data_IF_105712579200
#
_entry.id   IF_105712579200
#
_cell.length_a   1.000
_cell.length_b   1.000
_cell.length_c   1.000
_cell.angle_alpha   90.00
_cell.angle_beta   90.00
_cell.angle_gamma   90.00
#
_symmetry.space_group_name_H-M   'P 1'
#
loop_
_entity.id
_entity.type
_entity.pdbx_description
1 polymer ?
#
# COMPACT_ATOMS: atom_id res chain seq x y z
N UNK A 1 26.15 31.23 -35.91
CA UNK A 1 26.60 29.86 -36.38
C UNK A 1 25.66 29.57 -35.36
N UNK A 2 25.19 28.74 -35.25
CA UNK A 2 24.31 27.87 -34.09
C UNK A 2 24.52 26.15 -34.37
N UNK A 3 24.72 25.22 -33.45
CA UNK A 3 24.95 24.40 -33.06
C UNK A 3 23.39 23.70 -33.82
N UNK A 4 23.39 22.04 -34.28
CA UNK A 4 22.21 21.28 -34.70
C UNK A 4 21.68 20.61 -33.57
N UNK A 5 20.33 20.72 -33.47
CA UNK A 5 19.76 20.11 -32.68
C UNK A 5 19.41 18.33 -33.37
N UNK A 6 19.19 17.54 -32.41
CA UNK A 6 19.38 16.32 -32.79
C UNK A 6 17.66 15.32 -32.66
N UNK A 7 17.39 15.08 -34.50
CA UNK A 7 16.21 14.52 -34.49
C UNK A 7 15.90 13.15 -33.89
N UNK A 8 14.54 13.57 -33.14
CA UNK A 8 13.82 12.11 -32.41
C UNK A 8 13.44 11.07 -33.43
N UNK A 9 14.13 9.80 -33.43
CA UNK A 9 13.91 8.88 -34.38
C UNK A 9 12.70 8.09 -34.05
N UNK A 10 11.34 8.61 -34.49
CA UNK A 10 10.14 7.50 -34.19
C UNK A 10 10.28 6.33 -34.79
N UNK A 11 9.87 4.99 -33.92
CA UNK A 11 9.95 3.93 -34.20
C UNK A 11 8.18 3.66 -33.73
N UNK A 12 7.36 3.49 -34.76
CA UNK A 12 6.00 3.08 -34.09
C UNK A 12 6.29 1.17 -34.10
N UNK A 13 5.81 0.69 -33.36
CA UNK A 13 5.31 -0.97 -33.18
C UNK A 13 3.76 -0.87 -33.07
N UNK A 14 3.30 -1.52 -34.21
CA UNK A 14 1.81 -2.15 -34.07
C UNK A 14 1.80 -3.47 -34.08
N UNK A 15 1.08 -4.44 -33.46
CA UNK A 15 0.95 -5.44 -32.55
C UNK A 15 0.28 -6.81 -33.37
N UNK A 16 0.73 -8.10 -33.12
CA UNK A 16 0.92 -9.48 -33.76
C UNK A 16 1.66 -10.38 -32.92
N UNK A 17 0.92 -11.12 -32.28
CA UNK A 17 -0.50 -12.02 -32.41
C UNK A 17 -0.27 -13.11 -31.25
N UNK A 18 -1.36 -13.89 -31.01
CA UNK A 18 -1.65 -15.67 -30.21
C UNK A 18 -0.47 -16.63 -30.47
N UNK A 19 0.40 -17.39 -29.68
CA UNK A 19 0.11 -18.86 -29.84
C UNK A 19 0.53 -19.49 -28.83
N UNK A 20 0.74 -19.80 -27.95
CA UNK A 20 -0.35 -21.66 -27.80
C UNK A 20 1.00 -22.60 -27.37
N UNK A 21 0.97 -23.31 -26.32
CA UNK A 21 1.08 -24.70 -26.23
C UNK A 21 3.18 -25.25 -25.75
N UNK A 22 3.16 -25.49 -24.63
CA UNK A 22 3.92 -26.47 -24.65
C UNK A 22 3.91 -27.16 -23.20
N UNK A 23 2.58 -27.82 -22.67
CA UNK A 23 3.01 -29.16 -21.76
C UNK A 23 3.82 -30.25 -21.23
N UNK A 24 5.32 -29.95 -20.38
CA UNK A 24 5.51 -31.42 -20.49
C UNK A 24 5.19 -31.73 -18.66
N UNK A 25 4.71 -32.74 -18.79
CA UNK A 25 4.94 -33.46 -17.16
C UNK A 25 5.68 -34.08 -16.33
N UNK A 26 5.73 -34.02 -15.52
CA UNK A 26 6.76 -35.11 -14.73
C UNK A 26 6.70 -34.80 -13.31
N UNK A 27 6.99 -35.77 -12.20
CA UNK A 27 5.87 -35.93 -11.56
C UNK A 27 6.48 -35.84 -9.63
N UNK A 28 5.81 -36.19 -8.81
CA UNK A 28 5.60 -35.85 -7.54
C UNK A 28 5.97 -36.81 -6.19
N UNK A 29 7.04 -36.13 -5.51
CA UNK A 29 7.25 -36.97 -4.33
C UNK A 29 7.40 -36.23 -3.23
N UNK A 30 6.45 -36.22 -2.28
CA UNK A 30 6.91 -35.77 -0.81
C UNK A 30 6.54 -36.49 -0.08
N UNK A 31 7.21 -37.15 0.82
CA UNK A 31 6.90 -38.48 1.84
C UNK A 31 6.37 -37.63 3.02
N UNK A 32 5.38 -38.17 4.04
CA UNK A 32 4.93 -38.31 5.17
C UNK A 32 5.54 -38.10 6.61
N UNK A 33 5.56 -36.93 7.01
CA UNK A 33 6.03 -37.18 8.38
C UNK A 33 4.57 -37.19 9.24
N UNK A 34 4.96 -38.04 10.68
CA UNK A 34 3.79 -38.37 11.61
C UNK A 34 4.38 -37.72 13.15
N UNK A 35 3.42 -37.22 13.60
CA UNK A 35 3.57 -36.39 15.24
C UNK A 35 3.02 -37.89 16.01
N UNK A 36 4.03 -37.81 17.29
CA UNK A 36 3.62 -38.41 18.02
C UNK A 36 2.57 -38.13 19.63
N UNK A 37 1.74 -38.49 20.08
CA UNK A 37 0.62 -38.00 21.08
C UNK A 37 1.03 -38.98 22.84
N UNK A 38 0.45 -38.60 23.25
CA UNK A 38 0.34 -38.96 24.59
C UNK A 38 0.80 -39.29 26.22
N UNK A 39 -0.21 -38.82 27.22
CA UNK A 39 0.49 -39.24 28.63
C UNK A 39 0.64 -38.26 29.56
N UNK A 40 -0.85 -38.02 30.07
CA UNK A 40 -1.68 -38.93 31.27
C UNK A 40 -1.24 -38.45 32.80
N UNK A 41 -1.99 -37.74 33.47
CA UNK A 41 -2.20 -37.83 34.86
C UNK A 41 -0.96 -38.12 36.16
N UNK A 42 -1.38 -37.53 36.85
CA UNK A 42 -1.59 -37.51 38.32
C UNK A 42 -2.20 -36.50 39.74
N UNK A 43 -3.06 -37.20 40.32
CA UNK A 43 -3.53 -36.54 41.35
C UNK A 43 -3.24 -36.53 42.61
N UNK A 44 -3.11 -35.73 43.88
CA UNK A 44 -3.81 -35.62 45.41
C UNK A 44 -3.64 -34.43 45.33
N UNK A 45 -4.55 -34.08 46.47
CA UNK A 45 -4.93 -34.46 48.04
C UNK A 45 -4.60 -32.93 49.20
N UNK A 46 -5.75 -32.50 49.86
CA UNK A 46 -5.44 -31.95 51.60
C UNK A 46 -4.57 -30.81 51.79
N UNK A 47 -5.84 -29.95 52.00
CA UNK A 47 -6.05 -29.23 53.36
C UNK A 47 -5.16 -28.75 54.71
N UNK A 48 -5.32 -27.80 55.57
CA UNK A 48 -6.43 -27.16 55.90
C UNK A 48 -6.22 -25.81 56.21
N UNK A 49 -7.64 -25.00 56.06
CA UNK A 49 -8.30 -23.82 57.02
C UNK A 49 -7.41 -22.78 57.58
N UNK A 50 -8.14 -21.93 57.61
CA UNK A 50 -8.11 -20.80 58.85
C UNK A 50 -9.09 -19.97 58.52
N UNK A 51 -10.18 -19.06 58.99
CA UNK A 51 -10.98 -17.82 59.29
C UNK A 51 -11.32 -17.12 59.22
N UNK A 52 -12.04 -16.35 58.67
CA UNK A 52 -12.00 -14.59 59.44
C UNK A 52 -13.40 -14.42 58.58
N UNK A 53 -14.61 -13.78 59.24
CA UNK A 53 -15.83 -12.73 58.98
C UNK A 53 -15.51 -11.94 58.24
N UNK A 54 -16.38 -11.68 57.22
CA UNK A 54 -17.51 -10.16 57.28
C UNK A 54 -18.51 -10.61 56.23
N UNK A 55 -19.48 -9.63 56.22
CA UNK A 55 -20.83 -9.07 55.69
C UNK A 55 -20.99 -9.64 54.68
N UNK A 56 -22.77 -10.07 54.81
CA UNK A 56 -23.76 -10.59 54.19
C UNK A 56 -24.30 -9.35 53.54
N UNK A 57 -24.07 -8.80 52.38
CA UNK A 57 -24.14 -7.69 51.58
C UNK A 57 -25.44 -8.71 50.48
N UNK A 58 -26.55 -8.82 50.41
CA UNK A 58 -27.89 -8.64 49.36
C UNK A 58 -27.15 -8.30 48.04
N UNK A 59 -26.22 -9.21 47.18
CA UNK A 59 -26.24 -8.95 45.94
C UNK A 59 -27.36 -9.77 44.90
N UNK A 60 -28.48 -8.89 44.86
CA UNK A 60 -28.99 -9.45 43.72
C UNK A 60 -28.34 -10.02 42.31
N UNK A 61 -28.43 -11.11 42.10
CA UNK A 61 -27.62 -11.41 41.20
C UNK A 61 -28.38 -11.41 40.27
N UNK A 62 -27.95 -10.13 38.96
CA UNK A 62 -28.70 -9.91 37.92
C UNK A 62 -27.44 -11.13 37.07
N UNK A 63 -28.13 -11.96 36.91
CA UNK A 63 -27.68 -13.41 36.05
C UNK A 63 -27.67 -12.42 34.59
N UNK A 64 -26.77 -11.97 33.77
CA UNK A 64 -26.14 -11.94 32.56
C UNK A 64 -25.59 -12.69 31.81
N UNK A 65 -26.74 -13.69 31.23
CA UNK A 65 -26.45 -15.12 30.63
C UNK A 65 -25.34 -14.37 29.82
N UNK A 66 -24.10 -15.13 30.10
CA UNK A 66 -22.76 -15.17 29.22
C UNK A 66 -23.17 -15.79 27.85
N UNK A 67 -23.93 -16.05 27.45
CA UNK A 67 -24.05 -16.60 26.04
C UNK A 67 -24.57 -16.53 25.12
N UNK A 68 -24.27 -14.38 24.92
CA UNK A 68 -24.39 -13.88 23.52
C UNK A 68 -23.77 -13.04 23.43
N UNK A 69 -22.29 -12.96 23.13
CA UNK A 69 -21.58 -12.26 22.54
C UNK A 69 -20.29 -13.16 21.37
N UNK A 70 -20.17 -14.07 21.12
CA UNK A 70 -19.86 -14.86 20.16
C UNK A 70 -20.78 -15.42 19.00
N UNK A 71 -22.11 -14.82 18.78
CA UNK A 71 -22.49 -14.97 17.97
C UNK A 71 -22.71 -13.47 16.92
N UNK A 72 -21.59 -12.57 17.36
CA UNK A 72 -21.76 -11.54 16.47
C UNK A 72 -20.81 -11.08 15.11
N UNK A 73 -19.46 -12.60 14.85
CA UNK A 73 -19.37 -12.42 13.51
C UNK A 73 -20.35 -13.38 12.69
N UNK A 74 -20.95 -12.46 11.81
CA UNK A 74 -21.96 -12.73 11.23
C UNK A 74 -21.12 -14.10 10.14
N UNK A 75 -21.78 -14.92 10.42
CA UNK A 75 -21.97 -16.41 9.66
C UNK A 75 -22.84 -16.21 8.38
N UNK A 76 -22.66 -15.38 7.53
CA UNK A 76 -23.77 -14.73 6.18
C UNK A 76 -23.38 -15.89 4.98
N UNK A 77 -23.72 -16.71 5.04
CA UNK A 77 -24.38 -18.06 3.67
C UNK A 77 -25.03 -16.86 2.70
N UNK A 78 -24.54 -16.31 1.74
CA UNK A 78 -25.21 -15.53 0.49
C UNK A 78 -23.81 -15.81 -0.26
N UNK A 79 -23.80 -15.55 -1.36
CA UNK A 79 -23.25 -15.30 -2.49
C UNK A 79 -22.90 -14.06 -3.01
N UNK A 80 -22.53 -13.36 -1.65
CA UNK A 80 -22.01 -11.35 -1.99
C UNK A 80 -20.84 -11.39 -2.39
N UNK A 81 -20.64 -11.37 -3.95
CA UNK A 81 -19.73 -10.56 -4.49
C UNK A 81 -19.32 -9.07 -3.29
N UNK A 82 -18.67 -8.83 -3.08
CA UNK A 82 -17.64 -7.87 -2.87
C UNK A 82 -18.32 -6.75 -3.91
N UNK A 83 -18.82 -5.73 -3.49
CA UNK A 83 -19.07 -4.68 -4.25
C UNK A 83 -18.24 -3.42 -4.80
N UNK A 84 -17.72 -3.23 -5.48
CA UNK A 84 -16.61 -2.30 -6.09
C UNK A 84 -16.80 -1.23 -5.18
N UNK A 85 -15.68 -0.51 -5.37
CA UNK A 85 -15.72 0.52 -4.53
C UNK A 85 -16.28 1.57 -5.14
N UNK A 86 -17.22 2.56 -3.92
CA UNK A 86 -18.55 3.54 -4.71
C UNK A 86 -17.30 5.26 -5.29
N UNK A 87 -17.70 5.55 -5.97
CA UNK A 87 -16.74 7.02 -6.13
C UNK A 87 -16.96 7.76 -4.79
N UNK A 88 -16.14 8.89 -4.37
CA UNK A 88 -15.92 9.35 -3.15
C UNK A 88 -17.54 9.81 -2.85
N UNK A 89 -17.44 10.07 -1.85
CA UNK A 89 -18.96 10.69 -1.13
C UNK A 89 -18.67 12.23 -1.27
N UNK A 90 -19.35 12.97 -1.55
CA UNK A 90 -19.52 15.01 -1.82
C UNK A 90 -18.70 15.16 -0.52
N UNK A 91 -18.67 14.98 0.73
CA UNK A 91 -18.24 15.40 2.37
C UNK A 91 -16.62 15.28 1.99
N UNK A 92 -16.06 14.47 1.37
CA UNK A 92 -14.51 14.50 0.95
C UNK A 92 -14.19 15.51 0.37
N UNK A 93 -15.11 16.40 -0.52
CA UNK A 93 -14.37 17.61 -0.95
C UNK A 93 -15.28 18.48 -0.26
N UNK A 94 -16.05 18.47 0.39
CA UNK A 94 -16.41 20.34 0.77
C UNK A 94 -15.93 20.33 2.34
N UNK A 95 -15.11 18.81 3.43
CA UNK A 95 -15.62 19.04 4.88
C UNK A 95 -13.84 18.82 4.51
N UNK A 96 -13.80 19.67 6.00
CA UNK A 96 -12.29 19.36 6.19
C UNK A 96 -12.41 18.27 7.52
N UNK A 97 -11.26 17.48 6.71
CA UNK A 97 -10.63 16.22 7.81
C UNK A 97 -9.23 16.79 8.33
N UNK A 98 -9.04 15.58 9.84
CA UNK A 98 -7.59 15.89 10.27
C UNK A 98 -6.88 15.37 9.48
N UNK A 99 -6.10 16.24 9.43
CA UNK A 99 -4.29 15.70 8.04
C UNK A 99 -3.86 15.33 9.00
N UNK A 100 -2.42 14.98 8.82
CA UNK A 100 -1.16 14.16 9.21
C UNK A 100 0.26 15.47 8.81
N UNK A 101 0.82 16.24 9.82
CA UNK A 101 1.95 16.53 9.13
C UNK A 101 2.18 15.89 9.33
N UNK A 102 4.01 15.70 7.72
CA UNK A 102 4.60 15.02 7.57
C UNK A 102 5.47 15.54 6.77
N UNK A 103 6.92 15.31 7.95
CA UNK A 103 7.98 15.93 6.92
C UNK A 103 8.89 15.16 5.58
N UNK A 104 9.11 15.99 4.80
CA UNK A 104 9.66 15.11 3.66
C UNK A 104 10.57 14.05 3.76
N UNK A 105 11.71 14.38 4.64
CA UNK A 105 12.55 13.54 5.11
C UNK A 105 12.29 11.97 5.21
N UNK A 106 10.56 11.87 5.78
CA UNK A 106 10.39 10.58 6.24
C UNK A 106 10.08 9.94 4.95
N UNK A 107 10.08 10.31 3.73
CA UNK A 107 9.49 10.01 2.46
C UNK A 107 10.92 9.47 1.56
N UNK A 108 10.28 7.87 0.62
CA UNK A 108 10.93 7.20 -0.06
C UNK A 108 11.01 7.50 -1.41
N UNK A 109 11.12 7.87 -2.47
CA UNK A 109 11.19 7.78 -3.95
C UNK A 109 12.42 6.66 -4.60
N UNK A 110 11.39 6.00 -5.34
CA UNK A 110 12.35 5.35 -6.51
C UNK A 110 12.10 5.45 -7.66
N UNK A 111 12.61 5.88 -8.71
CA UNK A 111 13.23 6.17 -10.24
C UNK A 111 14.05 6.02 -10.50
N UNK A 112 13.38 5.48 -11.88
CA UNK A 112 14.45 5.31 -12.76
C UNK A 112 15.83 6.12 -13.90
N UNK A 113 15.33 7.37 -13.15
CA UNK A 113 15.94 8.23 -13.57
C UNK A 113 17.31 9.36 -12.42
N UNK A 114 17.59 9.85 -12.64
CA UNK A 114 19.00 10.11 -11.82
C UNK A 114 19.04 11.71 -11.65
N UNK A 115 18.15 12.39 -12.68
CA UNK A 115 17.76 13.81 -12.13
C UNK A 115 16.09 14.16 -12.29
N UNK A 116 15.49 15.24 -11.91
CA UNK A 116 14.57 15.42 -12.26
C UNK A 116 12.97 15.50 -11.26
N UNK A 117 13.50 14.65 -9.87
CA UNK A 117 12.74 14.01 -8.70
C UNK A 117 12.62 15.71 -7.71
N UNK A 118 11.78 15.93 -7.06
CA UNK A 118 10.52 15.00 -7.49
C UNK A 118 9.68 15.37 -8.55
N UNK A 119 9.26 13.92 -9.37
CA UNK A 119 8.35 14.21 -10.53
C UNK A 119 6.76 14.38 -10.58
N UNK A 120 6.09 15.75 -10.75
CA UNK A 120 4.57 15.23 -10.94
C UNK A 120 4.16 14.93 -12.04
N UNK A 121 3.70 14.03 -12.09
CA UNK A 121 3.38 13.19 -13.90
C UNK A 121 1.63 13.45 -13.68
N UNK A 122 1.84 13.48 -14.79
CA UNK A 122 -0.05 14.28 -15.67
C UNK A 122 -0.57 13.14 -16.75
N UNK A 123 0.41 11.64 -17.09
CA UNK A 123 -0.30 10.70 -17.75
C UNK A 123 -1.31 10.32 -17.84
N UNK A 124 -2.08 9.99 -16.09
CA UNK A 124 -3.19 9.56 -16.31
C UNK A 124 -3.33 7.82 -16.22
N UNK A 125 -1.51 7.38 -16.55
CA UNK A 125 -1.48 5.97 -16.33
C UNK A 125 -1.49 5.35 -14.84
N UNK A 126 -1.53 6.26 -13.81
CA UNK A 126 -1.43 5.67 -12.16
C UNK A 126 -2.86 6.22 -11.87
N UNK A 127 -3.42 4.90 -10.49
CA UNK A 127 -4.14 4.83 -9.67
C UNK A 127 -4.74 5.97 -9.15
N UNK A 128 -4.13 6.88 -9.06
CA UNK A 128 -4.51 8.49 -8.69
C UNK A 128 -4.22 9.69 -9.07
N UNK A 129 -4.16 9.69 -10.89
CA UNK A 129 -3.71 10.62 -11.10
C UNK A 129 -4.64 11.70 -12.17
N UNK A 130 -4.69 12.61 -12.12
CA UNK A 130 -6.22 13.88 -12.18
C UNK A 130 -6.66 12.95 -13.43
N UNK A 131 -8.08 13.13 -13.10
CA UNK A 131 -9.30 12.33 -14.53
C UNK A 131 -9.06 12.77 -15.42
N UNK A 132 -9.40 14.18 -15.31
CA UNK A 132 -9.02 15.15 -16.47
C UNK A 132 -8.20 14.27 -17.79
N UNK A 133 -7.20 13.94 -17.38
CA UNK A 133 -5.57 13.39 -18.17
C UNK A 133 -6.29 13.13 -19.73
N UNK A 134 -7.22 12.30 -19.59
CA UNK A 134 -7.95 11.63 -21.30
C UNK A 134 -8.58 12.97 -21.80
N UNK A 135 -8.62 14.26 -21.28
CA UNK A 135 -9.01 14.93 -22.28
C UNK A 135 -7.81 16.30 -22.19
N UNK A 136 -6.75 16.05 -22.11
CA UNK A 136 -5.46 17.13 -21.77
C UNK A 136 -5.63 18.12 -21.05
N UNK A 137 -6.79 17.76 -20.04
CA UNK A 137 -7.22 18.77 -18.71
C UNK A 137 -6.78 18.01 -17.22
N UNK A 138 -5.41 17.65 -17.28
CA UNK A 138 -4.90 16.86 -15.59
C UNK A 138 -5.45 18.08 -14.60
N UNK A 139 -5.83 17.82 -13.54
CA UNK A 139 -6.36 19.09 -12.43
C UNK A 139 -5.38 18.97 -11.68
N UNK A 140 -3.76 18.02 -11.44
CA UNK A 140 -2.63 18.09 -11.05
C UNK A 140 -2.27 17.43 -11.41
N UNK A 141 -0.59 17.82 -11.23
CA UNK A 141 0.21 16.25 -11.48
C UNK A 141 0.42 15.34 -9.98
N UNK A 142 0.71 14.11 -10.13
CA UNK A 142 0.90 13.31 -9.03
C UNK A 142 2.61 12.96 -8.87
N UNK A 143 2.60 12.73 -7.27
CA UNK A 143 4.07 12.17 -6.86
C UNK A 143 3.79 11.37 -6.23
N UNK A 144 4.18 10.02 -6.29
CA UNK A 144 4.33 9.52 -5.60
C UNK A 144 5.49 8.59 -4.54
N UNK A 145 5.00 8.28 -3.25
CA UNK A 145 6.36 7.91 -2.35
C UNK A 145 6.09 7.06 -1.38
N UNK A 146 6.93 6.35 -0.63
CA UNK A 146 7.07 5.47 0.04
C UNK A 146 7.26 5.87 1.98
N UNK A 147 6.72 5.50 2.97
CA UNK A 147 6.82 5.58 3.89
C UNK A 147 8.25 5.02 4.56
N UNK A 148 8.48 4.25 4.02
CA UNK A 148 9.60 3.28 3.90
C UNK A 148 10.49 2.29 2.67
N UNK A 149 11.63 2.28 2.54
CA UNK A 149 12.57 1.95 1.68
C UNK A 149 11.67 0.86 1.25
N UNK A 150 11.10 -0.25 1.80
CA UNK A 150 10.65 -1.18 1.53
C UNK A 150 9.02 -0.90 0.90
N UNK A 151 8.62 -0.18 1.31
CA UNK A 151 6.99 0.37 0.39
C UNK A 151 7.13 0.99 -0.93
N UNK A 152 8.03 1.63 -0.74
CA UNK A 152 9.31 2.24 -2.22
C UNK A 152 9.72 0.76 -2.77
N UNK A 153 10.02 0.33 -2.76
CA UNK A 153 10.58 -1.02 -3.35
C UNK A 153 9.58 -1.58 -4.35
N UNK A 154 8.72 -1.91 -2.50
CA UNK A 154 7.11 -2.72 -3.19
C UNK A 154 6.24 -2.25 -4.79
N UNK A 155 6.31 -1.16 -4.53
CA UNK A 155 5.80 0.01 -5.16
C UNK A 155 6.33 0.37 -6.51
N UNK A 156 7.33 0.68 -6.70
CA UNK A 156 8.18 0.94 -7.89
C UNK A 156 8.84 -0.10 -8.76
N UNK A 157 9.20 -1.40 -7.77
CA UNK A 157 10.44 -2.54 -8.43
C UNK A 157 9.59 -3.56 -8.98
N UNK A 158 8.46 -4.07 -7.47
CA UNK A 158 7.88 -5.16 -7.55
C UNK A 158 5.98 -5.15 -8.15
N UNK A 159 5.76 -3.64 -8.77
CA UNK A 159 4.54 -3.28 -9.20
C UNK A 159 3.99 -3.97 -10.20
N UNK A 160 4.47 -4.59 -10.98
CA UNK A 160 4.49 -5.47 -12.37
C UNK A 160 4.87 -6.53 -12.35
N UNK A 161 5.17 -6.79 -11.23
CA UNK A 161 6.35 -8.46 -11.17
C UNK A 161 5.69 -9.28 -10.08
N UNK A 162 5.58 -10.48 -11.14
CA UNK A 162 4.97 -11.87 -10.30
C UNK A 162 6.23 -12.50 -9.73
N UNK A 163 6.17 -12.85 -8.22
CA UNK A 163 6.67 -13.99 -7.78
C UNK A 163 6.82 -15.35 -8.63
N UNK A 164 8.13 -16.08 -8.55
CA UNK A 164 8.26 -17.30 -9.28
C UNK A 164 8.77 -18.14 -8.49
N UNK A 165 7.91 -19.40 -7.64
CA UNK A 165 8.86 -19.93 -6.76
C UNK A 165 8.80 -19.21 -5.39
N UNK A 166 8.10 -18.01 -5.34
CA UNK A 166 8.02 -17.08 -3.85
C UNK A 166 9.09 -15.95 -4.38
N UNK A 167 9.83 -16.05 -4.95
CA UNK A 167 10.88 -15.23 -5.34
C UNK A 167 10.39 -14.10 -6.49
N UNK A 168 11.05 -12.94 -6.74
CA UNK A 168 10.94 -11.99 -7.19
C UNK A 168 12.34 -11.84 -8.25
N UNK A 169 12.23 -12.37 -9.65
CA UNK A 169 13.46 -12.54 -10.19
C UNK A 169 13.78 -11.08 -11.05
N UNK A 170 13.98 -10.18 -10.74
CA UNK A 170 14.74 -9.37 -11.47
C UNK A 170 16.20 -8.52 -12.08
N UNK A 171 15.56 -8.09 -13.24
CA UNK A 171 16.77 -7.92 -14.13
C UNK A 171 17.75 -7.12 -13.24
N UNK A 172 19.14 -7.88 -12.98
CA UNK A 172 20.57 -6.58 -12.65
C UNK A 172 20.38 -4.93 -12.66
N UNK A 173 20.05 -5.18 -14.55
CA UNK A 173 20.19 -3.90 -14.79
C UNK A 173 18.88 -2.49 -14.35
N UNK A 174 17.58 -3.34 -14.09
CA UNK A 174 16.64 -2.35 -13.14
C UNK A 174 17.17 -2.21 -12.20
N UNK A 175 18.00 -2.93 -11.11
CA UNK A 175 17.93 -3.11 -10.02
C UNK A 175 19.21 -1.61 -10.09
N UNK A 176 20.18 -1.63 -10.87
CA UNK A 176 21.89 -0.77 -11.31
C UNK A 176 21.08 0.36 -11.78
N UNK A 177 20.08 0.48 -12.24
CA UNK A 177 19.51 1.94 -12.85
C UNK A 177 18.36 2.96 -12.07
N UNK A 178 18.06 2.07 -10.89
CA UNK A 178 17.22 2.45 -9.70
C UNK A 178 17.71 3.22 -8.96
N UNK A 179 17.10 4.39 -8.36
CA UNK A 179 18.01 5.55 -7.32
C UNK A 179 16.43 5.75 -6.53
N UNK A 180 17.12 5.83 -5.01
CA UNK A 180 16.10 5.96 -4.18
C UNK A 180 16.52 7.95 -3.61
N UNK A 181 15.80 8.30 -3.94
CA UNK A 181 15.20 9.97 -3.28
C UNK A 181 14.95 9.87 -2.03
N UNK A 182 15.08 11.29 -1.51
CA UNK A 182 15.64 11.13 -0.13
C UNK A 182 15.19 12.91 0.02
N UNK A 183 14.13 13.18 0.96
CA UNK A 183 13.58 14.93 0.45
C UNK A 183 14.04 15.75 1.42
N UNK A 184 13.88 16.60 1.90
CA UNK A 184 13.61 17.71 2.52
C UNK A 184 13.15 19.01 2.58
N UNK A 185 12.46 19.86 3.47
CA UNK A 185 11.72 21.17 2.91
C UNK A 185 10.50 21.04 4.12
N UNK A 186 9.75 21.33 3.64
CA UNK A 186 8.36 21.69 4.68
C UNK A 186 7.40 20.63 5.37
N UNK A 187 7.21 21.31 6.20
CA UNK A 187 5.54 20.14 6.73
C UNK A 187 4.62 19.96 5.52
N UNK A 188 4.80 18.43 5.23
CA UNK A 188 2.94 18.27 4.59
C UNK A 188 2.12 18.08 5.46
N UNK A 189 0.85 18.60 4.53
CA UNK A 189 -0.24 18.55 5.22
C UNK A 189 -1.00 17.41 4.56
N UNK A 190 -0.98 16.18 4.87
CA UNK A 190 -1.70 14.59 3.95
C UNK A 190 -2.85 14.54 4.76
N UNK A 191 -3.71 14.35 3.90
CA UNK A 191 -4.95 13.20 4.72
C UNK A 191 -4.61 11.77 4.53
N UNK A 192 -5.33 11.18 6.02
CA UNK A 192 -4.84 9.50 6.28
C UNK A 192 -5.95 9.10 5.52
N UNK A 193 -6.22 8.45 4.01
CA UNK A 193 -7.24 7.46 3.86
C UNK A 193 -7.03 6.15 4.03
N UNK A 194 -6.95 6.23 5.03
CA UNK A 194 -6.30 4.48 5.66
C UNK A 194 -7.77 4.04 7.23
N UNK A 195 -8.11 3.50 7.71
CA UNK A 195 -8.31 2.72 8.70
C UNK A 195 -9.86 3.84 9.26
N UNK A 196 -10.24 4.12 10.03
CA UNK A 196 -11.28 4.99 10.14
C UNK A 196 -11.88 5.88 9.57
N UNK A 197 -11.14 6.76 8.90
CA UNK A 197 -11.44 7.79 7.97
C UNK A 197 -11.93 7.64 6.83
N UNK A 198 -11.41 6.30 6.15
CA UNK A 198 -11.67 5.48 4.84
C UNK A 198 -12.89 5.07 5.25
N UNK A 199 -13.46 4.12 6.41
CA UNK A 199 -14.49 3.49 6.76
C UNK A 199 -15.64 4.49 6.79
N UNK A 200 -15.17 5.71 7.46
CA UNK A 200 -16.55 6.76 7.23
C UNK A 200 -16.74 7.22 6.50
N UNK A 201 -16.10 7.35 5.61
CA UNK A 201 -16.09 7.28 4.12
C UNK A 201 -16.57 6.70 3.08
N UNK A 202 -17.40 5.68 3.38
CA UNK A 202 -17.56 4.56 2.88
C UNK A 202 -16.33 3.98 1.77
N UNK A 203 -15.43 3.98 1.99
CA UNK A 203 -14.15 3.43 1.58
C UNK A 203 -13.53 1.92 2.09
N UNK A 204 -13.49 1.29 1.13
CA UNK A 204 -12.26 -0.13 1.74
C UNK A 204 -11.25 -0.37 0.96
N UNK A 205 -10.73 -1.70 1.09
CA UNK A 205 -9.75 -1.66 0.24
C UNK A 205 -9.40 -1.75 -0.90
N UNK A 206 -10.53 -2.57 -1.36
CA UNK A 206 -10.22 -1.49 -3.08
C UNK A 206 -10.39 -0.62 -3.81
N UNK A 207 -9.50 0.63 -3.00
CA UNK A 207 -8.99 1.74 -3.09
C UNK A 207 -7.92 1.67 -3.97
N UNK A 208 -7.38 0.77 -3.43
CA UNK A 208 -5.68 0.57 -3.38
C UNK A 208 -5.65 -1.04 -3.96
N UNK A 209 -6.55 -1.75 -4.15
CA UNK A 209 -6.56 -3.16 -4.95
C UNK A 209 -7.17 -3.35 -5.86
N UNK A 210 -8.35 -2.21 -6.54
CA UNK A 210 -8.89 -2.58 -7.48
C UNK A 210 -8.11 -2.51 -9.09
N UNK A 211 -8.54 -3.22 -10.23
CA UNK A 211 -7.81 -3.41 -11.36
C UNK A 211 -8.19 -1.97 -12.15
N UNK A 212 -9.42 -1.32 -11.93
CA UNK A 212 -10.06 0.07 -12.55
C UNK A 212 -9.06 1.12 -11.55
N UNK A 213 -8.78 2.16 -12.69
CA UNK A 213 -8.02 2.99 -11.60
C UNK A 213 -9.24 4.48 -11.60
N UNK A 214 -10.40 4.05 -12.71
CA UNK A 214 -11.42 5.33 -12.38
C UNK A 214 -12.29 6.14 -11.34
N UNK A 215 -12.47 4.85 -10.71
CA UNK A 215 -12.80 5.36 -9.17
C UNK A 215 -11.81 6.18 -7.97
N UNK A 216 -10.71 5.52 -8.10
CA UNK A 216 -9.59 6.01 -7.36
C UNK A 216 -8.74 7.44 -7.35
N UNK A 217 -9.10 7.59 -9.36
CA UNK A 217 -8.56 8.85 -9.48
C UNK A 217 -9.54 9.74 -9.40
N UNK A 218 -11.07 9.46 -8.97
CA UNK A 218 -12.24 9.94 -8.51
C UNK A 218 -11.62 10.95 -7.25
N UNK A 219 -11.65 9.88 -6.42
CA UNK A 219 -11.02 9.74 -5.26
C UNK A 219 -10.08 11.32 -4.87
N UNK A 220 -8.86 10.84 -5.65
CA UNK A 220 -7.75 11.48 -5.62
C UNK A 220 -8.50 13.12 -5.83
N UNK A 221 -9.06 13.15 -6.73
CA UNK A 221 -9.85 14.42 -7.08
C UNK A 221 -10.00 15.44 -6.03
N UNK A 222 -11.60 14.69 -5.44
CA UNK A 222 -11.96 14.64 -4.66
C UNK A 222 -11.09 15.01 -3.03
N UNK A 223 -10.07 15.14 -3.21
CA UNK A 223 -8.92 15.25 -1.88
C UNK A 223 -8.21 16.56 -2.53
N UNK A 224 -8.02 16.42 -3.92
CA UNK A 224 -7.35 17.41 -4.43
C UNK A 224 -8.58 19.06 -4.19
N UNK A 225 -9.68 18.68 -4.27
CA UNK A 225 -10.54 20.12 -4.43
C UNK A 225 -10.83 20.25 -2.93
N UNK A 226 -10.68 19.39 -1.95
CA UNK A 226 -11.01 19.66 -0.54
C UNK A 226 -10.51 21.50 -0.39
N UNK A 227 -11.49 21.54 0.11
CA UNK A 227 -11.20 23.41 0.86
C UNK A 227 -9.52 22.98 2.28
N UNK A 228 -9.65 22.52 2.54
CA UNK A 228 -8.30 21.92 3.40
C UNK A 228 -7.21 22.30 2.99
N UNK A 229 -7.10 22.37 1.29
CA UNK A 229 -6.19 22.20 0.51
C UNK A 229 -4.44 21.09 0.87
N UNK A 230 -5.05 19.88 0.74
CA UNK A 230 -4.09 19.08 0.94
C UNK A 230 -3.40 19.05 0.11
N UNK A 231 -1.57 18.78 0.81
CA UNK A 231 -0.66 18.61 -0.14
C UNK A 231 -0.57 17.18 -1.11
N UNK A 232 -1.98 16.50 -0.25
CA UNK A 232 -1.62 14.55 -0.82
C UNK A 232 -2.37 13.84 0.33
N UNK A 233 -2.37 12.61 -0.20
CA UNK A 233 -3.19 11.78 1.18
C UNK A 233 -2.03 10.34 0.87
N UNK A 234 -2.27 9.97 2.14
CA UNK A 234 -1.86 8.92 3.05
C UNK A 234 -2.93 7.73 2.32
N UNK A 235 -1.63 6.04 1.69
CA UNK A 235 -2.72 5.05 1.49
C UNK A 235 -2.52 3.68 1.88
N UNK A 236 -2.77 2.79 2.15
CA UNK A 236 -2.45 1.78 2.48
C UNK A 236 -1.87 0.94 0.94
N UNK A 237 -0.48 0.71 1.07
CA UNK A 237 -0.01 -0.31 -0.17
C UNK A 237 -0.29 -1.05 -0.44
N UNK A 238 -0.26 -1.31 -2.18
CA UNK A 238 -1.15 -2.34 -2.74
C UNK A 238 -0.10 -3.59 -2.24
N UNK A 239 0.97 -3.73 -2.76
CA UNK A 239 2.21 -4.15 -2.89
C UNK A 239 2.72 -4.36 -1.57
N UNK A 240 2.95 -3.47 -0.81
CA UNK A 240 3.25 -4.34 0.81
C UNK A 240 1.82 -3.59 2.05
N UNK A 241 1.34 -4.63 1.82
CA UNK A 241 -0.50 -4.26 2.35
C UNK A 241 -0.31 -3.78 4.08
N UNK A 242 0.77 -4.05 4.84
CA UNK A 242 0.91 -3.74 6.27
C UNK A 242 1.43 -1.66 5.99
N UNK A 243 2.02 -1.69 4.73
CA UNK A 243 2.71 -0.33 4.56
C UNK A 243 1.93 0.64 4.59
N UNK A 244 2.33 2.15 4.92
CA UNK A 244 1.84 3.35 3.66
C UNK A 244 2.62 3.86 3.03
N UNK A 245 1.99 3.89 1.64
CA UNK A 245 2.24 5.27 0.39
C UNK A 245 1.99 6.56 0.55
N UNK A 246 2.15 7.02 -0.02
CA UNK A 246 2.09 8.90 -0.21
C UNK A 246 1.89 9.05 -1.65
N UNK A 247 0.74 9.57 -2.10
CA UNK A 247 0.38 10.15 -2.92
C UNK A 247 0.88 11.85 -2.86
N UNK A 248 1.45 12.72 -3.73
CA UNK A 248 1.32 14.26 -3.15
C UNK A 248 0.94 14.82 -5.13
N UNK A 249 0.00 15.71 -4.67
CA UNK A 249 0.03 16.66 -5.40
C UNK A 249 1.22 18.00 -6.31
N UNK A 250 0.85 18.01 -7.28
CA UNK A 250 1.90 19.47 -7.91
C UNK A 250 2.30 20.53 -6.73
N UNK A 251 0.70 21.15 -6.43
CA UNK A 251 0.88 21.70 -5.04
C UNK A 251 1.61 21.96 -4.11
N UNK A 252 2.61 20.78 -3.59
CA UNK A 252 3.40 20.28 -2.63
C UNK A 252 4.66 20.92 -3.19
N UNK A 253 4.75 20.80 -4.77
CA UNK A 253 6.23 20.94 -4.64
C UNK A 253 7.28 22.34 -4.13
N UNK A 254 6.53 23.40 -4.25
CA UNK A 254 7.13 24.44 -3.18
C UNK A 254 7.56 23.96 -1.91
N UNK A 255 7.11 22.91 -1.28
CA UNK A 255 7.49 22.49 0.37
C UNK A 255 8.73 21.40 0.22
N UNK A 256 8.71 20.32 -1.47
CA UNK A 256 9.92 19.38 -1.28
C UNK A 256 11.00 19.49 -2.10
N UNK A 257 11.73 19.24 -1.32
CA UNK A 257 12.99 19.92 -2.22
C UNK A 257 14.04 18.73 -1.87
N UNK A 258 14.51 17.97 -3.35
CA UNK A 258 15.52 16.64 -3.28
C UNK A 258 16.79 17.03 -2.43
N UNK A 259 16.74 16.10 -1.60
CA UNK A 259 18.32 16.50 -0.73
C UNK A 259 19.34 15.32 -0.83
N UNK A 260 19.04 13.79 -1.55
CA UNK A 260 20.13 13.07 -1.53
C UNK A 260 19.25 12.40 -2.78
N UNK A 261 20.02 11.44 -3.79
CA UNK A 261 19.33 10.63 -4.00
C UNK A 261 21.17 9.11 -4.10
N UNK A 262 20.55 7.79 -4.11
CA UNK A 262 21.60 7.24 -4.04
C UNK A 262 21.03 5.91 -4.72
N UNK A 263 22.34 4.93 -5.59
CA UNK A 263 22.00 3.96 -6.45
C UNK A 263 20.92 3.19 -5.02
N UNK A 264 19.65 1.97 -5.72
CA UNK A 264 18.87 1.46 -4.94
C UNK A 264 20.04 0.10 -4.38
N UNK A 265 20.97 -0.04 -4.96
CA UNK A 265 21.88 -1.57 -4.43
C UNK A 265 22.72 -0.87 -3.45
N UNK A 266 22.84 0.43 -3.49
CA UNK A 266 24.01 0.44 -2.30
C UNK A 266 23.01 1.62 -1.04
N UNK A 267 21.92 1.70 -1.43
CA UNK A 267 21.25 2.15 -0.47
C UNK A 267 21.07 1.81 0.98
N UNK A 268 21.37 2.41 2.44
CA UNK A 268 20.98 1.93 3.72
C UNK A 268 19.70 1.11 3.18
N UNK A 269 19.60 -0.24 4.22
CA UNK A 269 18.34 -0.98 4.10
C UNK A 269 18.03 -1.75 3.40
N UNK A 270 18.77 -1.85 2.24
CA UNK A 270 18.31 -2.16 0.62
C UNK A 270 18.32 -4.10 0.65
N UNK A 271 19.15 -4.07 1.52
CA UNK A 271 19.61 -5.84 1.49
C UNK A 271 18.36 -6.24 2.36
N UNK A 272 18.01 -5.45 3.47
CA UNK A 272 17.02 -5.95 4.26
C UNK A 272 15.83 -6.15 3.50
N UNK A 273 15.34 -5.14 3.10
CA UNK A 273 13.91 -4.85 1.85
C UNK A 273 14.53 -6.20 0.72
N UNK A 274 14.91 -6.51 0.42
CA UNK A 274 15.95 -7.27 -0.94
C UNK A 274 15.79 -8.86 -0.49
N UNK A 275 15.80 -8.78 0.69
CA UNK A 275 15.73 -10.51 1.94
C UNK A 275 14.50 -10.18 1.95
N UNK A 276 13.35 -9.58 2.60
CA UNK A 276 12.22 -9.28 3.33
C UNK A 276 11.13 -10.00 1.83
N UNK A 277 11.34 -9.35 0.81
CA UNK A 277 10.86 -10.07 -0.68
C UNK A 277 10.97 -11.12 -1.14
N UNK A 278 12.43 -11.46 -0.70
CA UNK A 278 13.01 -12.47 -1.82
C UNK A 278 13.74 -12.24 -2.99
N UNK A 279 13.84 -10.54 -3.23
CA UNK A 279 14.19 -10.29 -4.48
C UNK A 279 15.72 -10.84 -4.93
N UNK A 280 16.08 -11.71 -6.03
CA UNK A 280 17.26 -12.45 -6.62
C UNK A 280 17.55 -10.99 -8.09
N UNK A 281 18.58 -10.70 -8.24
CA UNK A 281 19.10 -10.34 -9.18
C UNK A 281 19.43 -11.49 -10.19
N UNK A 282 18.84 -11.36 -11.49
CA UNK A 282 19.16 -11.74 -12.62
C UNK A 282 20.09 -11.42 -14.03
#
# INVERSE_FOLDING_TARGET
MAPPVPSCIRRSLSPTSKNAASLRKYPRHWATCQAPASGSFLSLRNCPLTAAHRLQRSMMAMSISTTSWLLLWRSGGGNVTALPIAPPPRILSTEKWRASRVLPQRLYRISGYSFGEPYFGRSGGNRFDAPGWKFNKAEYGACYLGYTLEVAMAESILHDQMPIDGKFLIANTVLQNSYVYRFTGDSLLLLNLTGALLKKLSGHGDLTGTSSYGVPQQWALAVFNNPARYDGFIYASRHATLGKAVMLFDRAEAKITQSIFTPLIETPGYAKAAKQFAIVGM
#
